data_IF_577150717919
#
_entry.id   IF_577150717919
#
_cell.length_a   1.000
_cell.length_b   1.000
_cell.length_c   1.000
_cell.angle_alpha   90.00
_cell.angle_beta   90.00
_cell.angle_gamma   90.00
#
_symmetry.space_group_name_H-M   'P 1'
#
loop_
_entity.id
_entity.type
_entity.pdbx_description
1 polymer ?
#
# COMPACT_ATOMS: atom_id res chain seq x y z
N UNK A 1 -15.12 -7.87 -27.42
CA UNK A 1 -13.67 -8.72 -26.20
C UNK A 1 -12.47 -8.09 -26.39
N UNK A 2 -12.34 -6.81 -24.98
CA UNK A 2 -11.62 -6.26 -24.42
C UNK A 2 -11.87 -6.71 -22.90
N UNK A 3 -11.36 -7.26 -21.99
CA UNK A 3 -11.01 -7.29 -20.63
C UNK A 3 -10.45 -5.90 -20.24
N UNK A 4 -11.11 -5.00 -20.03
CA UNK A 4 -10.22 -3.93 -19.33
C UNK A 4 -9.23 -4.64 -18.25
N UNK A 5 -8.27 -4.63 -18.49
CA UNK A 5 -6.68 -4.83 -17.60
C UNK A 5 -7.52 -4.96 -16.50
N UNK A 6 -8.05 -5.82 -15.32
CA UNK A 6 -8.12 -5.62 -14.08
C UNK A 6 -6.55 -5.13 -13.51
N UNK A 7 -6.89 -3.82 -13.68
CA UNK A 7 -5.57 -2.99 -13.07
C UNK A 7 -5.19 -3.36 -11.96
N UNK A 8 -4.01 -4.12 -11.53
CA UNK A 8 -3.76 -4.95 -10.39
C UNK A 8 -3.76 -3.39 -9.23
N UNK A 9 -4.43 -3.82 -8.60
CA UNK A 9 -4.75 -1.90 -7.26
C UNK A 9 -3.43 -2.67 -6.65
N UNK A 10 -2.46 -1.29 -6.62
CA UNK A 10 -1.40 -2.30 -5.97
C UNK A 10 -1.71 -1.00 -4.04
N UNK A 11 -0.30 -1.94 -3.21
CA UNK A 11 -0.24 -1.14 -1.86
C UNK A 11 -0.19 0.17 -1.82
N UNK A 12 0.86 0.48 -3.18
CA UNK A 12 0.63 2.12 -2.77
C UNK A 12 -0.63 2.78 -3.44
N UNK A 13 -0.96 2.06 -4.78
CA UNK A 13 -2.58 3.36 -4.76
C UNK A 13 -3.13 3.01 -3.52
N UNK A 14 -3.68 1.85 -2.80
CA UNK A 14 -4.71 1.93 -2.04
C UNK A 14 -4.06 3.32 -0.56
N UNK A 15 -2.86 3.28 -0.41
CA UNK A 15 -2.26 4.24 0.39
C UNK A 15 -2.08 5.49 -0.05
N UNK A 16 -2.09 5.84 -1.08
CA UNK A 16 -2.17 7.20 -1.98
C UNK A 16 -3.65 7.80 -2.04
N UNK A 17 -4.87 6.51 -1.70
CA UNK A 17 -6.42 6.69 -1.95
C UNK A 17 -6.61 6.80 -0.52
N UNK A 18 -5.89 6.67 0.69
CA UNK A 18 -6.50 6.19 2.18
C UNK A 18 -7.20 5.40 2.34
N UNK A 19 -7.44 4.24 1.39
CA UNK A 19 -8.37 3.33 1.93
C UNK A 19 -7.69 2.38 2.19
N UNK A 20 -7.75 2.78 4.12
CA UNK A 20 -7.37 2.00 5.13
C UNK A 20 -7.80 0.23 4.95
N UNK A 21 -9.42 -0.12 4.59
CA UNK A 21 -9.28 -1.48 3.88
C UNK A 21 -9.00 -2.19 3.06
N UNK A 22 -8.91 -1.60 1.95
CA UNK A 22 -8.01 -1.98 0.67
C UNK A 22 -6.35 -2.84 1.27
N UNK A 23 -6.05 -1.43 2.08
CA UNK A 23 -4.45 -1.21 2.18
C UNK A 23 -4.48 -2.88 3.40
N UNK A 24 -5.49 -3.20 4.27
CA UNK A 24 -5.14 -4.38 5.06
C UNK A 24 -5.61 -5.80 4.59
N UNK A 25 -6.63 -5.55 3.14
CA UNK A 25 -6.84 -6.55 2.56
C UNK A 25 -5.85 -7.43 1.54
N UNK A 26 -4.84 -5.96 0.88
CA UNK A 26 -3.71 -6.15 0.39
C UNK A 26 -2.71 -7.14 1.06
N UNK A 27 -2.50 -6.07 2.47
CA UNK A 27 -1.08 -7.08 3.21
C UNK A 27 -1.51 -8.54 3.98
N UNK A 28 -2.90 -8.62 4.02
CA UNK A 28 -3.43 -9.94 4.44
C UNK A 28 -3.30 -10.79 3.38
N UNK A 29 -3.36 -10.80 2.31
CA UNK A 29 -3.08 -11.28 1.36
C UNK A 29 -1.59 -12.13 0.49
N UNK A 30 -0.69 -10.89 0.66
CA UNK A 30 0.96 -10.86 0.86
C UNK A 30 1.24 -9.39 1.74
N UNK A 31 1.65 -10.78 2.91
CA UNK A 31 2.73 -9.45 4.11
C UNK A 31 3.85 -9.08 3.02
N UNK A 32 4.38 -9.29 2.31
CA UNK A 32 5.75 -8.88 1.22
C UNK A 32 5.41 -7.31 1.03
N UNK A 33 4.44 -7.37 0.60
CA UNK A 33 3.65 -6.06 0.25
C UNK A 33 4.92 -4.66 0.90
N UNK A 34 4.58 -4.82 2.51
CA UNK A 34 4.74 -3.65 3.46
C UNK A 34 6.03 -3.24 3.19
N UNK A 35 7.28 -4.20 2.70
CA UNK A 35 8.23 -3.86 2.56
C UNK A 35 8.24 -3.54 0.56
N UNK A 36 7.48 -3.01 0.36
CA UNK A 36 7.54 -2.94 -1.30
C UNK A 36 8.04 -1.51 -1.77
N UNK A 37 8.41 -1.08 -2.65
CA UNK A 37 9.26 0.10 -3.02
C UNK A 37 9.71 0.42 -4.48
N UNK A 38 9.20 1.48 -4.73
CA UNK A 38 9.68 2.09 -5.88
C UNK A 38 10.89 1.98 -6.35
N UNK A 39 11.23 2.49 -7.44
CA UNK A 39 12.28 2.62 -8.26
C UNK A 39 13.54 3.55 -7.62
N UNK A 40 12.77 4.73 -6.97
CA UNK A 40 13.48 6.01 -6.52
C UNK A 40 13.96 5.21 -5.13
N UNK A 41 13.43 4.16 -4.39
CA UNK A 41 13.77 3.57 -3.41
C UNK A 41 12.41 4.22 -2.13
N UNK A 42 11.27 4.66 -2.46
CA UNK A 42 10.18 5.15 -1.70
C UNK A 42 9.10 3.68 -1.41
N UNK A 43 9.21 4.08 -0.35
CA UNK A 43 8.52 2.69 0.72
C UNK A 43 7.08 2.81 0.79
N UNK A 44 6.05 2.07 0.63
CA UNK A 44 4.70 2.00 1.08
C UNK A 44 4.83 2.96 2.33
N UNK A 45 5.88 2.93 3.40
CA UNK A 45 5.89 3.85 4.79
C UNK A 45 5.78 5.10 4.32
N UNK A 46 7.27 5.39 3.54
CA UNK A 46 6.92 6.82 3.08
C UNK A 46 6.09 7.59 2.44
N UNK A 47 5.07 6.78 1.67
CA UNK A 47 4.38 6.90 0.86
C UNK A 47 2.68 7.81 2.32
N UNK A 48 3.04 7.06 2.80
CA UNK A 48 1.64 6.92 4.12
C UNK A 48 2.09 8.31 4.49
N UNK A 49 3.37 8.46 5.29
CA UNK A 49 3.99 9.54 5.85
C UNK A 49 3.63 11.09 4.89
N UNK A 50 4.09 10.79 3.85
CA UNK A 50 3.87 12.04 2.57
C UNK A 50 2.48 12.51 2.63
N UNK A 51 1.21 11.63 2.58
CA UNK A 51 0.33 11.67 2.28
C UNK A 51 -0.17 11.62 4.09
N UNK A 52 -0.23 12.44 5.27
CA UNK A 52 0.05 12.51 6.61
C UNK A 52 -0.83 11.14 6.73
N UNK A 53 -1.23 10.13 6.88
CA UNK A 53 -2.30 9.08 7.03
C UNK A 53 -1.60 8.20 8.31
N UNK A 54 -1.48 8.57 9.01
CA UNK A 54 -1.02 8.34 10.00
C UNK A 54 -1.93 6.79 10.73
N UNK A 55 -3.08 6.34 10.36
CA UNK A 55 -4.01 5.07 10.85
C UNK A 55 -3.29 4.12 9.88
N UNK A 56 -2.85 4.40 8.53
CA UNK A 56 -2.32 3.66 7.50
C UNK A 56 -0.70 3.36 7.70
N UNK A 57 0.00 4.29 8.13
CA UNK A 57 1.46 4.43 8.75
C UNK A 57 1.12 3.47 10.14
N UNK A 58 0.66 3.42 10.76
CA UNK A 58 0.48 2.73 11.71
C UNK A 58 0.37 1.01 11.48
N UNK A 59 -0.74 0.95 10.58
CA UNK A 59 -1.11 -0.78 10.16
C UNK A 59 0.59 -1.35 9.48
N UNK A 60 1.19 -0.42 8.45
CA UNK A 60 2.49 -0.64 7.90
C UNK A 60 3.65 -1.02 9.10
N UNK A 61 3.87 -0.36 10.32
CA UNK A 61 4.49 -0.68 11.14
C UNK A 61 4.39 -1.91 11.99
N UNK A 62 3.01 -1.77 12.29
CA UNK A 62 2.98 -3.61 12.86
C UNK A 62 3.18 -4.26 12.25
N UNK A 63 2.90 -4.41 10.81
CA UNK A 63 3.25 -5.33 9.56
C UNK A 63 5.04 -5.39 9.38
N UNK A 64 5.80 -4.47 10.14
CA UNK A 64 7.38 -4.73 9.79
C UNK A 64 7.46 -4.35 8.72
N UNK A 65 7.25 -2.78 7.95
CA UNK A 65 7.92 -2.11 7.25
C UNK A 65 8.69 -0.77 7.78
#
# INVERSE_FOLDING_TARGET
MILKSKTKYTLHSAIQDGDIKKVKQLINKDSTLVNSKYKDGTTALSVALKYKNLPIAKILLNNGA
#
